data_IF_550676185149
#
_entry.id   IF_550676185149
#
_cell.length_a   1.000
_cell.length_b   1.000
_cell.length_c   1.000
_cell.angle_alpha   90.00
_cell.angle_beta   90.00
_cell.angle_gamma   90.00
#
_symmetry.space_group_name_H-M   'P 1'
#
loop_
_entity.id
_entity.type
_entity.pdbx_description
1 polymer ?
#
# COMPACT_ATOMS: atom_id res chain seq x y z
N UNK A 1 -26.11 12.87 2.09
CA UNK A 1 -26.06 11.40 2.84
C UNK A 1 -26.26 10.27 1.60
N UNK A 2 -24.90 9.92 1.42
CA UNK A 2 -24.94 8.57 0.03
C UNK A 2 -24.42 7.44 1.06
N UNK A 3 -25.88 6.46 1.32
CA UNK A 3 -25.77 5.48 2.29
C UNK A 3 -24.98 4.47 1.14
N UNK A 4 -23.78 3.94 1.44
CA UNK A 4 -23.06 3.00 0.89
C UNK A 4 -24.02 1.08 1.46
N UNK A 5 -24.70 0.85 0.37
CA UNK A 5 -25.87 -0.32 0.54
C UNK A 5 -24.92 -1.45 1.08
N UNK A 6 -23.91 -1.71 1.88
CA UNK A 6 -23.48 -2.64 2.44
C UNK A 6 -23.65 -3.96 1.72
N UNK A 7 -24.88 -4.40 2.17
CA UNK A 7 -25.63 -5.94 1.12
C UNK A 7 -25.43 -5.88 0.00
N UNK A 8 -25.22 -4.93 -0.90
CA UNK A 8 -25.17 -4.90 -2.57
C UNK A 8 -23.52 -4.71 -2.89
N UNK A 9 -23.12 -5.04 -1.90
CA UNK A 9 -21.35 -4.57 -2.48
C UNK A 9 -20.10 -5.56 -2.95
N UNK A 10 -20.99 -7.00 -2.29
CA UNK A 10 -20.29 -8.20 -3.64
C UNK A 10 -20.80 -8.35 -4.91
N UNK A 11 -22.23 -8.06 -5.13
CA UNK A 11 -22.76 -8.12 -6.45
C UNK A 11 -22.51 -6.63 -7.77
N UNK A 12 -21.69 -5.69 -6.79
CA UNK A 12 -21.34 -4.65 -7.80
C UNK A 12 -20.29 -5.32 -8.93
N UNK A 13 -20.66 -5.09 -10.01
CA UNK A 13 -19.39 -4.82 -11.12
C UNK A 13 -18.01 -4.12 -10.52
N UNK A 14 -16.92 -4.99 -10.91
CA UNK A 14 -15.79 -4.56 -10.86
C UNK A 14 -15.32 -3.47 -10.75
N UNK A 15 -15.44 -2.94 -11.50
CA UNK A 15 -15.47 -1.08 -12.01
C UNK A 15 -16.00 -0.22 -11.26
N UNK A 16 -17.07 -0.31 -11.13
CA UNK A 16 -17.80 0.25 -10.03
C UNK A 16 -17.48 0.05 -8.66
N UNK A 17 -17.23 -0.99 -8.20
CA UNK A 17 -16.52 -1.60 -7.07
C UNK A 17 -15.37 -0.57 -6.82
N UNK A 18 -14.36 -0.53 -7.89
CA UNK A 18 -12.91 0.64 -7.96
C UNK A 18 -13.50 2.13 -7.91
N UNK A 19 -14.83 2.30 -8.26
CA UNK A 19 -14.92 3.76 -8.11
C UNK A 19 -15.42 4.35 -6.82
N UNK A 20 -15.88 3.18 -5.89
CA UNK A 20 -16.21 3.42 -4.47
C UNK A 20 -15.42 3.55 -3.40
N UNK A 21 -14.11 3.04 -3.84
CA UNK A 21 -13.44 3.30 -2.69
C UNK A 21 -13.04 4.25 -2.07
N UNK A 22 -13.39 5.66 -2.70
CA UNK A 22 -13.16 6.62 -1.86
C UNK A 22 -14.26 6.85 -1.25
N UNK A 23 -15.41 6.69 -1.42
CA UNK A 23 -16.71 6.55 -0.82
C UNK A 23 -16.72 5.27 0.60
N UNK A 24 -16.22 4.42 0.35
CA UNK A 24 -16.12 3.04 1.14
C UNK A 24 -14.84 3.63 2.51
N UNK A 25 -13.92 4.26 1.96
CA UNK A 25 -12.39 4.48 2.79
C UNK A 25 -13.47 5.63 3.74
N UNK A 26 -14.58 6.77 3.34
CA UNK A 26 -14.73 8.03 3.90
C UNK A 26 -16.03 7.57 5.09
N UNK A 27 -16.23 5.93 4.83
CA UNK A 27 -17.85 5.41 6.12
C UNK A 27 -16.62 5.86 7.56
N UNK A 28 -17.83 5.63 8.44
CA UNK A 28 -17.57 5.66 9.89
C UNK A 28 -16.91 4.29 10.28
N UNK A 29 -15.80 4.23 11.19
CA UNK A 29 -14.93 2.54 11.58
C UNK A 29 -15.74 1.97 11.64
N UNK A 30 -17.00 1.53 12.51
CA UNK A 30 -17.17 0.64 12.50
C UNK A 30 -18.31 0.03 11.13
N UNK A 31 -18.46 0.97 10.30
CA UNK A 31 -19.38 0.72 8.91
C UNK A 31 -18.23 0.30 7.48
N UNK A 32 -17.23 1.21 7.89
CA UNK A 32 -16.39 0.63 7.14
C UNK A 32 -15.43 -0.91 7.16
N UNK A 33 -15.57 -1.31 8.56
CA UNK A 33 -15.12 -2.88 9.27
C UNK A 33 -16.37 -3.79 8.70
N UNK A 34 -17.37 -3.37 9.06
CA UNK A 34 -18.59 -4.22 8.12
C UNK A 34 -18.32 -4.34 6.38
N UNK A 35 -18.75 -3.38 5.86
CA UNK A 35 -18.09 -3.42 4.39
C UNK A 35 -16.81 -4.02 3.99
N UNK A 36 -15.93 -4.22 4.60
CA UNK A 36 -14.66 -4.52 4.28
C UNK A 36 -14.91 -6.16 4.51
N UNK A 37 -15.39 -6.36 5.58
CA UNK A 37 -15.76 -8.16 5.98
C UNK A 37 -16.79 -8.18 4.91
N UNK A 38 -18.08 -7.34 4.77
CA UNK A 38 -18.95 -8.14 3.78
C UNK A 38 -17.91 -8.47 2.07
N UNK A 39 -16.94 -7.42 1.63
CA UNK A 39 -16.49 -7.27 0.43
C UNK A 39 -15.51 -8.93 0.50
N UNK A 40 -14.88 -9.16 1.69
CA UNK A 40 -13.60 -10.01 1.93
C UNK A 40 -14.59 -11.54 2.26
N UNK A 41 -15.78 -11.60 2.30
CA UNK A 41 -16.56 -12.73 2.30
C UNK A 41 -16.51 -13.96 1.12
N UNK A 42 -16.17 -15.20 1.16
CA UNK A 42 -16.31 -16.01 0.39
C UNK A 42 -16.92 -16.03 -0.88
N UNK A 43 -17.02 -15.38 -2.18
CA UNK A 43 -17.69 -15.45 -3.39
C UNK A 43 -17.22 -14.19 -3.69
N UNK A 44 -16.41 -13.24 -3.60
CA UNK A 44 -16.23 -11.58 -3.93
C UNK A 44 -15.69 -11.44 -5.11
N UNK A 45 -16.39 -10.80 -5.57
CA UNK A 45 -15.42 -10.04 -7.67
C UNK A 45 -13.87 -10.12 -7.03
N UNK A 46 -13.65 -9.38 -5.42
CA UNK A 46 -12.48 -8.45 -5.22
C UNK A 46 -11.52 -9.31 -4.57
N UNK A 47 -10.25 -9.65 -5.02
CA UNK A 47 -9.27 -10.49 -3.82
C UNK A 47 -8.91 -9.44 -2.85
N UNK A 48 -8.51 -9.81 -1.59
CA UNK A 48 -8.03 -9.30 -0.38
C UNK A 48 -6.37 -8.25 -1.03
N UNK A 49 -5.72 -8.31 -2.06
CA UNK A 49 -4.81 -7.68 -3.20
C UNK A 49 -5.50 -6.59 -3.75
N UNK A 50 -6.52 -6.81 -4.61
CA UNK A 50 -7.20 -5.56 -5.14
C UNK A 50 -8.14 -4.73 -3.98
N UNK A 51 -8.59 -5.10 -3.22
CA UNK A 51 -8.99 -4.44 -2.17
C UNK A 51 -7.80 -3.13 -1.41
N UNK A 52 -7.01 -3.40 -0.99
CA UNK A 52 -5.64 -2.82 -0.36
C UNK A 52 -5.20 -1.91 -1.56
N UNK A 53 -5.45 -2.45 -2.93
CA UNK A 53 -4.37 -1.63 -3.71
C UNK A 53 -6.02 -0.48 -4.71
N UNK A 54 -6.95 -0.83 -4.21
CA UNK A 54 -8.19 0.10 -4.17
C UNK A 54 -7.70 1.08 -2.93
N UNK A 55 -7.81 0.91 -2.04
CA UNK A 55 -7.35 1.73 -0.57
C UNK A 55 -6.10 2.27 -1.21
N UNK A 56 -5.41 2.21 -1.65
CA UNK A 56 -3.68 3.01 -2.02
C UNK A 56 -3.96 3.66 -2.78
N UNK A 57 -5.38 3.42 -3.74
CA UNK A 57 -5.67 4.35 -5.34
C UNK A 57 -6.21 5.86 -4.69
N UNK A 58 -6.73 5.27 -3.19
CA UNK A 58 -7.53 6.99 -2.78
C UNK A 58 -6.72 7.82 -2.69
N UNK A 59 -6.71 8.98 -3.28
CA UNK A 59 -5.57 10.24 -3.23
C UNK A 59 -6.50 10.96 -2.19
N UNK A 60 -5.96 11.29 -0.72
CA UNK A 60 -6.48 12.63 -0.41
C UNK A 60 -7.05 13.67 -0.88
N UNK A 61 -6.69 14.41 -1.67
CA UNK A 61 -6.20 15.89 -2.20
C UNK A 61 -7.78 15.43 -3.62
N UNK A 62 -7.55 14.89 -4.30
CA UNK A 62 -8.43 14.49 -5.58
C UNK A 62 -9.62 14.09 -4.61
N UNK A 63 -9.60 12.93 -4.05
CA UNK A 63 -10.75 12.78 -3.57
C UNK A 63 -11.76 13.13 -2.54
N UNK A 64 -11.37 14.44 -1.94
CA UNK A 64 -11.77 15.41 -0.85
C UNK A 64 -11.66 14.60 0.74
N UNK A 65 -10.73 13.17 0.64
CA UNK A 65 -11.03 12.24 1.90
C UNK A 65 -9.70 12.97 2.77
N UNK A 66 -9.96 12.86 4.60
CA UNK A 66 -8.83 12.87 5.19
C UNK A 66 -7.72 11.90 4.77
N UNK A 67 -6.46 12.20 5.05
CA UNK A 67 -5.17 11.52 4.71
C UNK A 67 -5.33 10.31 5.72
N UNK A 68 -5.65 10.79 7.35
CA UNK A 68 -5.93 9.83 8.60
C UNK A 68 -7.03 8.83 7.98
N UNK A 69 -7.93 8.96 7.49
CA UNK A 69 -9.06 8.06 6.97
C UNK A 69 -8.51 6.67 5.73
N UNK A 70 -7.34 7.23 5.23
CA UNK A 70 -6.94 5.80 4.44
C UNK A 70 -5.54 5.62 4.89
N UNK A 71 -5.02 6.10 5.77
CA UNK A 71 -4.28 5.24 6.83
C UNK A 71 -4.83 4.81 7.76
N UNK A 72 -5.71 4.45 8.15
CA UNK A 72 -6.19 3.73 8.99
C UNK A 72 -7.10 2.96 8.50
N UNK A 73 -7.89 3.09 6.73
CA UNK A 73 -8.10 1.88 5.99
C UNK A 73 -6.99 0.94 6.56
N UNK A 74 -5.89 0.91 5.72
CA UNK A 74 -4.78 0.65 5.60
C UNK A 74 -4.50 -0.21 6.44
N UNK A 75 -4.44 0.50 7.71
CA UNK A 75 -4.21 0.13 8.78
C UNK A 75 -4.98 -1.33 9.52
N UNK A 76 -6.56 -0.96 9.16
CA UNK A 76 -7.17 -1.65 9.69
C UNK A 76 -7.09 -3.50 8.49
N UNK A 77 -6.72 -3.45 7.43
CA UNK A 77 -5.94 -4.13 6.46
C UNK A 77 -5.27 -4.95 7.19
N UNK A 78 -3.90 -4.29 7.28
CA UNK A 78 -2.81 -4.91 8.09
C UNK A 78 -3.16 -5.52 9.86
N UNK A 79 -3.98 -5.39 10.42
CA UNK A 79 -4.17 -6.01 11.13
C UNK A 79 -4.80 -7.43 11.11
N UNK A 80 -5.96 -7.66 9.98
CA UNK A 80 -6.29 -8.83 9.45
C UNK A 80 -5.54 -9.76 8.61
N UNK A 81 -3.87 -10.18 9.67
CA UNK A 81 -3.17 -10.92 9.11
C UNK A 81 -3.66 -12.69 8.28
N UNK A 82 -4.54 -12.39 9.18
CA UNK A 82 -5.25 -14.06 8.06
C UNK A 82 -5.57 -13.90 6.63
N UNK A 83 -6.32 -12.85 6.52
CA UNK A 83 -6.57 -12.03 4.96
C UNK A 83 -5.68 -11.78 4.16
N UNK A 84 -5.56 -10.80 5.14
CA UNK A 84 -3.79 -10.06 3.94
C UNK A 84 -2.41 -10.63 4.31
N UNK A 85 -2.21 -12.18 4.20
CA UNK A 85 -1.27 -12.71 4.17
C UNK A 85 -0.08 -12.43 3.24
N UNK A 86 1.25 -12.67 3.99
CA UNK A 86 2.31 -13.01 3.36
C UNK A 86 2.45 -12.76 1.86
N UNK A 87 1.66 -13.56 0.90
CA UNK A 87 0.90 -13.43 -0.43
C UNK A 87 0.64 -12.24 -0.59
N UNK A 88 -0.16 -12.10 -0.37
CA UNK A 88 -1.21 -10.78 -1.14
C UNK A 88 -0.53 -9.70 -0.72
N UNK A 89 0.24 -9.68 0.47
CA UNK A 89 0.86 -8.05 0.12
C UNK A 89 2.35 -8.21 0.25
N UNK A 90 2.80 -9.59 -0.75
CA UNK A 90 4.14 -9.19 -1.45
C UNK A 90 3.39 -8.95 -3.18
N UNK A 91 2.03 -9.88 -3.19
CA UNK A 91 1.49 -9.40 -4.65
C UNK A 91 1.11 -7.71 -4.58
N UNK A 92 0.78 -7.06 -3.38
CA UNK A 92 -0.06 -6.00 -3.74
C UNK A 92 1.39 -4.54 -3.94
N UNK A 93 2.59 -5.30 -2.97
CA UNK A 93 3.90 -4.62 -3.40
C UNK A 93 4.49 -4.62 -4.53
N UNK A 94 4.05 -5.82 -5.41
CA UNK A 94 4.87 -6.10 -6.71
C UNK A 94 4.11 -4.97 -7.40
N UNK A 95 2.82 -4.88 -7.68
CA UNK A 95 1.51 -4.01 -8.21
C UNK A 95 1.50 -2.86 -7.79
N UNK A 96 2.00 -2.37 -6.67
CA UNK A 96 2.10 -0.70 -6.50
C UNK A 96 3.60 -0.68 -7.13
N UNK A 97 4.65 -1.06 -6.92
CA UNK A 97 6.26 -0.35 -7.04
C UNK A 97 6.06 -0.20 -8.97
N UNK A 98 5.21 -0.91 -9.47
CA UNK A 98 5.57 -1.09 -11.28
C UNK A 98 4.62 1.00 -11.53
N UNK A 99 3.95 1.17 -10.40
CA UNK A 99 3.29 2.16 -10.72
C UNK A 99 3.85 4.18 -11.51
N UNK A 100 3.28 4.22 -11.86
CA UNK A 100 4.02 5.61 -12.51
C UNK A 100 2.77 6.66 -12.34
N UNK A 101 3.21 7.39 -11.89
CA UNK A 101 3.71 7.93 -10.40
C UNK A 101 3.84 6.91 -9.77
N UNK A 102 4.92 6.44 -8.47
CA UNK A 102 5.20 5.88 -7.71
C UNK A 102 4.18 6.62 -6.48
N UNK A 103 3.43 5.78 -5.79
CA UNK A 103 2.45 6.27 -4.81
C UNK A 103 3.55 6.92 -3.31
N UNK A 104 2.91 7.99 -3.42
CA UNK A 104 3.67 8.66 -1.65
C UNK A 104 3.72 8.01 -0.65
N UNK A 105 2.85 6.62 -0.23
CA UNK A 105 2.19 5.77 0.71
C UNK A 105 2.92 4.89 0.98
N UNK A 106 3.63 4.57 -0.60
CA UNK A 106 4.76 3.42 -0.92
C UNK A 106 5.30 2.66 -0.07
N UNK A 107 6.35 3.40 0.34
CA UNK A 107 7.55 2.92 1.39
C UNK A 107 6.72 3.06 3.00
N UNK A 108 5.45 3.23 2.95
CA UNK A 108 4.73 3.13 4.94
C UNK A 108 4.03 1.36 4.10
N UNK A 109 3.53 1.42 3.36
CA UNK A 109 3.48 -0.08 3.76
C UNK A 109 4.31 -1.05 3.01
N UNK A 110 5.21 -0.95 2.79
CA UNK A 110 6.77 -2.27 3.21
C UNK A 110 7.34 -1.92 4.15
N UNK A 111 7.63 -1.14 4.77
CA UNK A 111 7.55 -0.62 6.37
C UNK A 111 6.98 -1.83 6.96
N UNK A 112 5.51 -1.30 6.82
CA UNK A 112 4.35 -2.29 7.41
C UNK A 112 4.01 -3.40 7.55
N UNK A 113 4.87 -4.13 5.68
CA UNK A 113 4.94 -5.70 5.62
C UNK A 113 6.12 -6.30 6.13
N UNK A 114 7.40 -5.78 5.81
CA UNK A 114 8.36 -6.46 6.85
C UNK A 114 8.06 -6.18 8.55
N UNK A 115 7.14 -5.36 8.86
CA UNK A 115 6.81 -5.41 11.09
C UNK A 115 6.02 -6.58 10.63
N UNK A 116 5.00 -6.91 9.90
CA UNK A 116 4.15 -8.00 9.74
C UNK A 116 4.53 -9.17 9.82
N UNK A 117 5.27 -9.25 8.64
CA UNK A 117 5.90 -10.78 8.05
C UNK A 117 7.21 -10.47 7.77
N UNK A 118 8.60 -10.47 8.63
CA UNK A 118 9.80 -10.95 8.83
C UNK A 118 10.64 -11.44 7.94
N UNK A 119 9.11 -12.63 7.31
CA UNK A 119 10.19 -13.86 6.34
C UNK A 119 9.87 -13.15 4.82
N UNK A 120 9.75 -12.12 4.47
CA UNK A 120 9.94 -10.78 3.40
C UNK A 120 11.11 -10.12 3.15
N UNK A 121 11.87 -10.32 4.08
CA UNK A 121 12.96 -9.28 3.92
C UNK A 121 13.72 -9.30 2.32
N UNK A 122 14.37 -10.56 2.15
CA UNK A 122 14.86 -10.76 0.59
C UNK A 122 13.71 -10.41 -0.44
N UNK A 123 12.47 -10.57 -0.41
CA UNK A 123 11.54 -10.06 -1.63
C UNK A 123 11.65 -8.23 -0.91
N UNK A 124 11.63 -7.71 -0.20
CA UNK A 124 11.66 -6.03 0.29
C UNK A 124 12.91 -5.71 -0.24
N UNK A 125 14.06 -6.85 -0.36
CA UNK A 125 15.44 -5.93 -1.16
C UNK A 125 15.15 -6.38 -2.48
N UNK A 126 14.70 -6.98 -2.73
CA UNK A 126 14.52 -6.87 -4.33
C UNK A 126 13.36 -5.64 -4.64
N UNK A 127 12.55 -5.35 -4.02
CA UNK A 127 11.60 -4.13 -4.38
C UNK A 127 12.48 -2.85 -3.72
N UNK A 128 13.11 -2.80 -3.13
CA UNK A 128 14.25 -1.68 -2.91
C UNK A 128 15.24 -1.44 -3.69
N UNK A 129 15.56 -2.39 -4.74
CA UNK A 129 16.56 -2.45 -5.72
C UNK A 129 15.83 -2.10 -7.13
N UNK A 130 14.33 -2.36 -7.20
CA UNK A 130 13.49 -1.48 -8.31
C UNK A 130 13.47 -0.26 -7.88
N UNK A 131 13.21 0.42 -7.00
CA UNK A 131 13.29 2.05 -5.87
C UNK A 131 14.18 2.94 -6.52
N UNK A 132 15.53 2.18 -6.65
CA UNK A 132 16.99 2.41 -6.94
C UNK A 132 16.74 2.87 -8.76
N UNK A 133 16.65 1.97 -9.01
CA UNK A 133 16.70 1.72 -10.49
C UNK A 133 15.15 2.85 -11.03
N UNK A 134 14.38 3.26 -10.26
CA UNK A 134 13.60 4.27 -10.43
C UNK A 134 13.57 6.09 -9.92
N UNK A 135 15.18 5.77 -9.21
CA UNK A 135 16.03 7.51 -8.44
C UNK A 135 14.73 8.15 -7.78
N UNK A 136 14.32 6.45 -6.55
CA UNK A 136 13.80 7.13 -5.32
C UNK A 136 14.02 8.22 -4.92
N UNK A 137 15.35 8.71 -4.70
CA UNK A 137 16.12 9.36 -3.95
C UNK A 137 15.43 11.14 -4.27
N UNK A 138 15.15 11.04 -5.45
CA UNK A 138 14.09 11.94 -6.07
C UNK A 138 13.35 13.08 -5.41
N UNK A 139 12.48 12.03 -4.67
CA UNK A 139 11.27 12.57 -3.76
C UNK A 139 11.67 12.11 -2.05
N UNK A 140 12.15 12.97 -1.42
CA UNK A 140 12.51 13.64 -0.40
C UNK A 140 11.55 12.43 0.94
N UNK A 141 10.02 12.29 0.26
CA UNK A 141 9.36 11.57 1.13
C UNK A 141 9.34 10.07 0.99
N UNK A 142 9.53 9.91 0.09
CA UNK A 142 10.21 8.25 -0.45
C UNK A 142 10.90 7.69 0.27
N UNK A 143 12.13 8.85 -0.15
CA UNK A 143 13.86 8.79 0.11
C UNK A 143 14.08 8.63 1.86
N UNK A 144 13.07 9.12 2.89
CA UNK A 144 13.24 8.85 3.90
C UNK A 144 12.80 7.73 4.61
N UNK A 145 11.41 7.06 4.03
CA UNK A 145 10.61 6.14 4.24
C UNK A 145 11.76 5.01 3.29
N UNK A 146 12.41 5.03 2.39
CA UNK A 146 13.72 3.28 1.96
C UNK A 146 14.97 3.87 3.09
N UNK A 147 14.89 5.04 3.44
CA UNK A 147 16.12 4.98 4.47
C UNK A 147 15.86 4.31 5.64
N UNK A 148 14.37 4.51 6.09
CA UNK A 148 13.94 3.71 7.43
C UNK A 148 14.03 2.39 7.43
N UNK A 149 13.49 1.92 6.28
CA UNK A 149 13.41 0.32 5.58
C UNK A 149 14.70 -0.48 5.53
N UNK A 150 15.56 0.28 5.12
CA UNK A 150 16.85 -0.05 4.42
C UNK A 150 17.57 -0.08 6.27
N UNK A 151 17.16 0.81 7.31
CA UNK A 151 17.97 0.31 8.43
C UNK A 151 17.29 -0.44 9.23
N UNK A 152 15.70 -0.44 8.98
CA UNK A 152 15.27 -2.04 9.80
C UNK A 152 15.66 -2.88 9.27
N UNK A 153 16.23 -3.76 8.28
CA UNK A 153 16.57 -4.47 7.08
C UNK A 153 17.90 -4.68 7.14
N UNK A 154 18.68 -4.03 8.14
CA UNK A 154 20.46 -4.48 8.41
C UNK A 154 20.24 -5.86 8.81
N UNK A 155 21.31 -6.58 8.49
CA UNK A 155 22.49 -6.55 7.26
C UNK A 155 21.64 -6.35 5.63
N UNK A 156 20.83 -7.17 5.41
CA UNK A 156 20.28 -7.32 4.43
C UNK A 156 20.40 -6.24 3.05
N UNK A 157 20.17 -4.96 3.52
CA UNK A 157 20.13 -3.98 2.83
C UNK A 157 21.50 -3.08 2.81
N UNK A 158 22.16 -3.68 2.86
CA UNK A 158 24.09 -3.14 2.38
C UNK A 158 23.96 -3.25 0.91
N UNK A 159 23.87 -4.15 0.40
CA UNK A 159 23.47 -4.36 -1.27
C UNK A 159 22.59 -3.97 -1.97
N UNK A 160 21.86 -3.28 -1.54
CA UNK A 160 21.03 -2.56 -2.34
C UNK A 160 21.03 -0.73 -1.82
N UNK A 161 22.03 -0.43 -0.70
CA UNK A 161 22.57 0.48 -0.50
C UNK A 161 23.79 1.06 -1.45
N UNK A 162 24.69 0.39 -1.93
CA UNK A 162 25.77 0.32 -2.80
C UNK A 162 25.32 0.82 -3.90
N UNK A 163 23.94 0.08 -4.30
CA UNK A 163 23.66 0.60 -5.82
C UNK A 163 23.20 2.11 -6.42
N UNK A 164 22.92 2.66 -4.69
CA UNK A 164 22.59 4.54 -4.75
C UNK A 164 24.11 4.94 -5.42
N UNK A 165 24.32 5.50 -6.63
CA UNK A 165 25.70 5.96 -6.57
C UNK A 165 25.41 7.64 -6.66
N UNK A 166 26.91 7.69 -5.83
CA UNK A 166 27.17 8.79 -5.15
C UNK A 166 27.11 10.18 -6.04
N UNK A 167 27.08 9.82 -7.14
CA UNK A 167 27.13 11.41 -8.19
C UNK A 167 25.72 11.92 -8.48
N UNK A 168 24.88 10.76 -7.97
CA UNK A 168 23.42 11.29 -8.09
C UNK A 168 22.82 12.29 -7.18
N UNK A 169 23.92 12.44 -5.69
CA UNK A 169 23.22 13.42 -5.01
C UNK A 169 24.48 14.41 -5.01
N UNK A 170 25.03 15.07 -5.91
CA UNK A 170 25.95 15.74 -6.31
C UNK A 170 25.67 16.77 -7.14
N UNK A 171 24.30 16.81 -7.92
CA UNK A 171 23.43 17.65 -8.40
C UNK A 171 22.06 18.14 -7.54
N UNK A 172 21.89 17.87 -6.48
CA UNK A 172 20.80 17.91 -5.91
C UNK A 172 21.15 19.65 -4.82
N UNK A 173 22.95 20.07 -4.40
CA UNK A 173 23.22 20.76 -3.74
C UNK A 173 22.80 22.33 -4.65
#
# INVERSE_FOLDING_TARGET
TQEILIPILPFLPKDELLQIFPRFVNLPFDKFQAALARILQGGSILTPAQVLIGIHGVAPERDGIPLKKVTDACNTCFQQRQIFTQQVLAKVLNQLVEQIPLLMRFMRTVIQTIGAFPALVDFIMEILSRLVSKQIWKNQKLWVGFLKCAQLTKPQSFGVLLQVCPFDFLFYD
#
